data_IF_133120094488
#
_entry.id   IF_133120094488
#
_cell.length_a   1.000
_cell.length_b   1.000
_cell.length_c   1.000
_cell.angle_alpha   90.00
_cell.angle_beta   90.00
_cell.angle_gamma   90.00
#
_symmetry.space_group_name_H-M   'P 1'
#
loop_
_entity.id
_entity.type
_entity.pdbx_description
1 polymer ?
#
# COMPACT_ATOMS: atom_id res chain seq x y z
N UNK A 1 63.45 19.30 17.33
CA UNK A 1 62.64 18.49 17.82
C UNK A 1 61.11 19.15 17.96
N UNK A 2 60.39 18.68 16.86
CA UNK A 2 58.92 18.76 16.73
C UNK A 2 57.87 17.79 17.30
N UNK A 3 57.20 17.68 17.44
CA UNK A 3 55.97 16.09 17.47
C UNK A 3 55.10 16.43 16.34
N UNK A 4 54.71 15.56 15.89
CA UNK A 4 53.67 14.82 15.01
C UNK A 4 52.20 14.37 15.49
N UNK A 5 52.37 15.47 15.62
CA UNK A 5 50.36 15.14 15.74
C UNK A 5 49.23 14.80 14.78
N UNK A 6 49.76 13.30 14.53
CA UNK A 6 48.87 11.92 13.45
C UNK A 6 46.89 12.24 13.87
N UNK A 7 46.65 13.27 14.11
CA UNK A 7 44.60 13.43 13.80
C UNK A 7 44.17 12.62 12.16
N UNK A 8 44.23 11.79 12.28
CA UNK A 8 43.36 11.17 11.21
C UNK A 8 41.75 11.71 11.29
N UNK A 9 41.32 12.65 10.34
CA UNK A 9 39.89 13.11 10.70
C UNK A 9 38.92 11.65 10.54
N UNK A 10 38.35 11.40 11.45
CA UNK A 10 37.01 10.72 11.31
C UNK A 10 35.86 10.70 9.95
N UNK A 11 36.54 10.21 9.04
CA UNK A 11 35.42 9.95 7.57
C UNK A 11 34.05 9.41 8.39
N UNK A 12 33.18 10.52 9.05
CA UNK A 12 31.65 10.32 9.06
C UNK A 12 30.90 9.89 7.61
N UNK A 13 31.66 10.62 6.35
CA UNK A 13 30.42 10.23 5.47
C UNK A 13 30.27 8.51 5.02
N UNK A 14 30.93 7.74 5.35
CA UNK A 14 30.90 5.80 5.25
C UNK A 14 29.90 6.03 5.82
N UNK A 15 28.87 6.76 6.88
CA UNK A 15 28.12 5.93 7.81
C UNK A 15 26.36 6.80 6.82
N UNK A 16 26.19 7.14 6.13
CA UNK A 16 25.29 7.63 5.11
C UNK A 16 25.49 6.61 3.84
N UNK A 17 26.43 5.80 3.73
CA UNK A 17 25.95 4.82 2.59
C UNK A 17 25.12 4.09 2.76
N UNK A 18 25.17 3.46 4.31
CA UNK A 18 23.77 2.87 4.54
C UNK A 18 22.66 3.12 4.33
N UNK A 19 22.43 4.11 4.93
CA UNK A 19 21.27 5.30 5.60
C UNK A 19 20.57 4.96 3.53
N UNK A 20 21.90 5.71 3.02
CA UNK A 20 20.95 6.42 1.91
C UNK A 20 20.79 4.65 0.77
N UNK A 21 21.87 3.77 0.78
CA UNK A 21 21.11 2.35 -0.04
C UNK A 21 19.91 2.05 0.77
N UNK A 22 19.28 2.21 1.89
CA UNK A 22 18.24 1.85 2.27
C UNK A 22 17.08 2.46 1.98
N UNK A 23 17.27 3.62 2.30
CA UNK A 23 16.45 5.50 1.65
C UNK A 23 16.12 4.36 -0.13
N UNK A 24 17.11 4.57 -0.93
CA UNK A 24 16.74 4.17 -2.25
C UNK A 24 15.97 2.65 -2.28
N UNK A 25 16.40 1.87 -1.66
CA UNK A 25 15.09 0.71 -1.66
C UNK A 25 14.13 0.15 -1.53
N UNK A 26 13.82 1.27 -0.37
CA UNK A 26 12.38 1.96 0.16
C UNK A 26 11.48 2.87 -1.36
N UNK A 27 11.93 3.38 -1.98
CA UNK A 27 11.97 3.93 -3.17
C UNK A 27 11.34 5.46 -2.79
N UNK A 28 12.29 5.70 -1.67
CA UNK A 28 12.16 7.21 -0.82
C UNK A 28 12.51 8.20 -1.84
N UNK A 29 13.98 7.76 -1.91
CA UNK A 29 15.02 8.64 -2.86
C UNK A 29 14.81 8.63 -4.16
N UNK A 30 14.48 9.86 -5.09
CA UNK A 30 14.76 9.34 -6.97
C UNK A 30 16.14 8.96 -7.11
N UNK A 31 16.36 8.48 -7.71
CA UNK A 31 17.73 8.17 -8.49
C UNK A 31 18.59 9.75 -8.91
N UNK A 32 19.11 9.95 -8.26
CA UNK A 32 20.06 11.37 -8.33
C UNK A 32 20.94 11.24 -10.11
N UNK A 33 19.85 11.82 -10.45
CA UNK A 33 21.12 12.41 -11.88
C UNK A 33 21.95 12.10 -12.58
N UNK A 34 22.87 11.97 -11.43
CA UNK A 34 24.62 12.23 -11.57
C UNK A 34 25.21 10.43 -12.19
N UNK A 35 24.32 9.40 -11.93
CA UNK A 35 24.98 8.19 -12.05
C UNK A 35 24.45 7.99 -13.81
N UNK A 36 25.31 8.83 -14.63
CA UNK A 36 25.03 8.05 -16.30
C UNK A 36 26.27 7.63 -16.40
N UNK A 37 26.11 6.49 -16.06
CA UNK A 37 27.51 5.60 -17.16
C UNK A 37 26.63 4.22 -16.96
N UNK A 38 26.66 3.83 -17.98
CA UNK A 38 26.72 2.37 -18.84
C UNK A 38 25.27 2.03 -18.70
N UNK A 39 24.16 2.33 -18.86
CA UNK A 39 23.55 0.94 -19.16
C UNK A 39 22.83 1.11 -20.98
N UNK A 40 22.98 0.11 -21.44
CA UNK A 40 22.58 -0.36 -22.78
C UNK A 40 20.47 -0.28 -22.91
N UNK A 41 20.86 -0.15 -24.37
CA UNK A 41 20.03 0.53 -24.71
C UNK A 41 18.20 -1.20 -25.19
N UNK A 42 17.69 -1.32 -23.90
CA UNK A 42 16.59 -2.20 -23.77
C UNK A 42 15.56 -1.35 -24.47
N UNK A 43 14.98 -2.37 -25.59
CA UNK A 43 13.83 -2.07 -26.15
C UNK A 43 12.49 -1.88 -25.16
N UNK A 44 11.72 -1.15 -25.41
CA UNK A 44 10.01 -1.27 -24.46
C UNK A 44 9.61 -2.37 -24.90
N UNK A 45 8.83 -3.51 -24.09
CA UNK A 45 8.34 -4.53 -24.25
C UNK A 45 6.56 -4.19 -24.46
N UNK A 46 6.05 -4.75 -26.06
CA UNK A 46 5.35 -4.62 -26.27
C UNK A 46 3.89 -4.92 -25.72
N UNK A 47 2.69 -4.22 -25.99
CA UNK A 47 1.47 -4.15 -24.96
C UNK A 47 0.54 -5.43 -24.69
N UNK A 48 1.27 -6.52 -25.58
CA UNK A 48 0.09 -7.44 -25.68
C UNK A 48 1.15 -8.84 -24.76
N UNK A 49 1.61 -8.25 -24.09
CA UNK A 49 1.87 -9.49 -22.92
C UNK A 49 1.66 -9.20 -21.85
N UNK A 50 1.11 -8.19 -21.01
CA UNK A 50 0.78 -8.21 -19.53
C UNK A 50 -0.81 -8.90 -19.66
N UNK A 51 -1.44 -9.46 -20.57
CA UNK A 51 -2.78 -9.98 -19.83
C UNK A 51 -2.91 -11.58 -19.63
N UNK A 52 -1.89 -11.87 -19.17
CA UNK A 52 -1.86 -13.49 -19.08
C UNK A 52 -0.98 -14.20 -17.93
N UNK A 53 -0.60 -13.31 -17.22
CA UNK A 53 -0.03 -13.45 -15.73
C UNK A 53 -0.66 -13.02 -14.13
N UNK A 54 -2.27 -13.37 -14.01
CA UNK A 54 -2.63 -13.50 -12.87
C UNK A 54 -2.58 -14.84 -12.32
N UNK A 55 -1.83 -15.21 -11.37
CA UNK A 55 -1.64 -16.49 -10.40
C UNK A 55 -3.42 -16.80 -9.63
N UNK A 56 -3.79 -18.08 -9.76
CA UNK A 56 -4.28 -18.32 -9.22
C UNK A 56 -4.62 -17.81 -7.82
N UNK A 57 -5.58 -16.66 -7.45
CA UNK A 57 -6.26 -16.49 -6.09
C UNK A 57 -6.51 -17.34 -4.92
N UNK A 58 -5.96 -18.15 -4.28
CA UNK A 58 -6.19 -19.32 -3.23
C UNK A 58 -7.50 -18.62 -2.41
N UNK A 59 -8.53 -19.20 -2.44
CA UNK A 59 -9.89 -18.73 -1.72
C UNK A 59 -9.60 -18.94 -0.08
N UNK A 60 -8.87 -18.45 0.99
CA UNK A 60 -8.49 -18.02 2.23
C UNK A 60 -9.40 -16.87 2.75
N UNK A 61 -10.33 -16.41 1.61
CA UNK A 61 -10.59 -14.83 2.71
C UNK A 61 -12.31 -15.89 3.50
N UNK A 62 -12.07 -15.58 5.10
CA UNK A 62 -13.42 -16.42 5.80
C UNK A 62 -14.79 -15.29 5.16
N UNK A 63 -15.41 -15.59 4.55
CA UNK A 63 -16.99 -15.17 4.28
C UNK A 63 -17.50 -14.81 5.68
N UNK A 64 -17.62 -13.36 6.03
CA UNK A 64 -17.72 -12.94 7.15
C UNK A 64 -19.35 -12.67 6.89
N UNK A 65 -20.61 -13.64 7.48
CA UNK A 65 -21.48 -13.26 7.30
C UNK A 65 -21.78 -11.96 7.97
N UNK A 66 -23.08 -11.54 6.83
CA UNK A 66 -23.78 -10.02 7.69
C UNK A 66 -24.86 -10.64 8.63
N UNK A 67 -24.11 -10.78 9.65
CA UNK A 67 -25.19 -11.23 10.67
C UNK A 67 -25.42 -9.43 11.32
N UNK A 68 -26.73 -9.26 11.29
CA UNK A 68 -27.96 -8.36 11.32
C UNK A 68 -27.53 -8.38 12.99
N UNK A 69 -27.92 -7.02 13.32
CA UNK A 69 -28.57 -6.28 14.23
C UNK A 69 -27.91 -6.91 15.57
N UNK A 70 -26.87 -6.48 16.71
CA UNK A 70 -26.49 -6.84 17.63
C UNK A 70 -26.20 -5.24 18.91
N UNK A 71 -27.87 -4.24 19.12
CA UNK A 71 -27.38 -3.40 19.53
C UNK A 71 -26.34 -3.29 20.66
N UNK A 72 -25.40 -2.62 19.81
CA UNK A 72 -23.75 -2.13 20.77
C UNK A 72 -24.38 -1.62 22.21
N UNK A 73 -24.54 -1.97 23.65
CA UNK A 73 -24.52 -0.75 24.72
C UNK A 73 -23.78 0.26 24.48
N UNK A 74 -24.49 1.29 24.72
CA UNK A 74 -23.16 2.49 24.74
C UNK A 74 -22.35 2.84 26.07
N UNK A 75 -21.02 2.19 26.34
CA UNK A 75 -20.33 2.30 26.77
C UNK A 75 -19.82 3.66 27.44
N UNK A 76 -21.06 3.97 28.12
CA UNK A 76 -20.55 5.21 28.74
C UNK A 76 -19.13 5.06 29.49
N UNK A 77 -17.81 5.65 28.81
CA UNK A 77 -16.83 6.06 29.49
C UNK A 77 -16.70 7.53 30.30
N UNK A 78 -16.72 6.71 31.65
CA UNK A 78 -16.74 7.19 32.93
C UNK A 78 -15.05 7.18 32.67
N UNK A 79 -15.03 9.03 32.23
CA UNK A 79 -12.97 9.09 32.85
C UNK A 79 -12.58 8.58 34.34
N UNK A 80 -11.82 7.91 34.83
CA UNK A 80 -11.73 6.70 35.94
C UNK A 80 -11.02 7.89 36.36
N UNK A 81 -11.10 8.39 37.51
CA UNK A 81 -10.32 9.75 38.41
C UNK A 81 -8.67 8.69 38.68
N UNK A 82 -7.41 9.60 38.43
CA UNK A 82 -6.62 9.32 38.47
C UNK A 82 -6.42 8.35 40.44
N UNK A 83 -6.16 6.76 40.34
CA UNK A 83 -6.39 5.85 41.12
C UNK A 83 -4.92 6.11 41.55
N UNK A 84 -4.72 6.49 42.61
CA UNK A 84 -3.92 6.27 43.61
C UNK A 84 -3.26 4.99 43.67
N UNK A 85 -2.14 4.67 42.61
CA UNK A 85 -1.47 3.69 42.93
C UNK A 85 -0.99 2.97 44.19
N UNK A 86 -1.61 1.97 44.66
CA UNK A 86 -1.08 0.98 45.77
C UNK A 86 0.46 0.92 45.54
N UNK A 87 0.99 1.61 46.28
CA UNK A 87 2.68 1.02 47.04
C UNK A 87 2.85 -0.61 46.75
N UNK A 88 3.02 -1.22 45.56
CA UNK A 88 3.78 -2.60 46.03
C UNK A 88 4.90 -2.28 46.58
N UNK A 89 4.85 -3.31 47.86
CA UNK A 89 5.84 -4.21 48.71
C UNK A 89 6.09 -5.17 47.82
N UNK A 90 7.34 -5.26 48.02
CA UNK A 90 8.01 -6.76 47.15
C UNK A 90 7.20 -7.79 47.43
N UNK A 91 6.37 -8.59 47.25
CA UNK A 91 5.67 -10.09 47.18
C UNK A 91 6.67 -10.81 46.61
N UNK A 92 7.64 -11.40 47.81
CA UNK A 92 8.53 -12.33 47.30
C UNK A 92 7.90 -14.02 46.65
N UNK A 93 7.83 -13.56 45.08
CA UNK A 93 7.02 -15.11 44.43
C UNK A 93 8.46 -15.87 44.54
N UNK A 94 8.94 -16.33 45.32
CA UNK A 94 9.11 -17.91 45.14
C UNK A 94 8.39 -19.16 44.81
N UNK A 95 8.33 -19.57 44.07
CA UNK A 95 8.10 -21.30 43.71
C UNK A 95 7.02 -21.47 43.06
N UNK A 96 7.05 -20.43 41.85
CA UNK A 96 6.29 -21.59 40.74
C UNK A 96 7.95 -22.35 39.98
N UNK A 97 7.75 -23.88 40.24
CA UNK A 97 8.61 -24.35 39.42
C UNK A 97 8.14 -24.34 38.11
N UNK A 98 7.73 -23.25 36.85
CA UNK A 98 7.95 -23.40 35.23
C UNK A 98 9.30 -23.79 35.27
N UNK A 99 8.95 -25.22 34.49
CA UNK A 99 9.92 -25.77 33.68
C UNK A 99 10.33 -25.18 32.34
N UNK A 100 11.50 -24.25 32.64
CA UNK A 100 11.81 -23.62 31.13
C UNK A 100 12.49 -24.62 30.29
N UNK A 101 12.97 -25.58 30.61
CA UNK A 101 13.74 -26.55 29.89
C UNK A 101 13.00 -26.61 28.41
N UNK A 102 11.85 -26.88 28.07
CA UNK A 102 11.11 -26.83 26.66
C UNK A 102 11.49 -25.62 26.09
N UNK A 103 11.68 -24.40 27.04
CA UNK A 103 11.62 -22.78 26.12
C UNK A 103 12.95 -23.07 25.87
N UNK A 104 14.09 -23.31 26.84
CA UNK A 104 15.43 -22.96 25.98
C UNK A 104 15.77 -24.25 25.36
N UNK A 105 15.34 -25.15 24.91
CA UNK A 105 15.58 -26.35 24.12
C UNK A 105 14.75 -25.59 22.81
N UNK A 106 13.62 -24.76 22.24
CA UNK A 106 13.26 -24.57 21.56
C UNK A 106 14.41 -23.35 21.07
N UNK A 107 14.87 -22.51 22.02
CA UNK A 107 15.64 -21.75 21.40
C UNK A 107 17.06 -21.92 20.80
N UNK A 108 17.39 -22.60 21.28
CA UNK A 108 18.94 -23.29 21.01
C UNK A 108 18.44 -24.29 19.63
N UNK A 109 17.03 -25.00 19.34
CA UNK A 109 16.90 -25.46 17.91
C UNK A 109 16.63 -24.27 16.79
N UNK A 110 15.74 -22.98 17.39
CA UNK A 110 16.08 -22.18 16.63
C UNK A 110 16.64 -21.77 15.93
N UNK A 111 18.19 -21.46 17.01
CA UNK A 111 19.42 -20.60 16.59
C UNK A 111 20.15 -21.39 16.07
N UNK A 112 19.92 -22.70 15.73
CA UNK A 112 20.93 -23.80 14.33
C UNK A 112 20.14 -24.14 13.76
N UNK A 113 18.79 -23.95 13.38
CA UNK A 113 18.12 -23.71 11.79
C UNK A 113 18.58 -22.13 11.00
N UNK A 114 18.76 -21.10 11.61
CA UNK A 114 19.45 -19.86 11.21
C UNK A 114 20.71 -19.71 10.99
N UNK A 115 21.73 -21.15 10.59
CA UNK A 115 23.16 -21.56 10.57
C UNK A 115 22.97 -22.13 8.90
N UNK A 116 21.69 -22.77 8.64
CA UNK A 116 21.73 -23.76 7.40
C UNK A 116 21.51 -23.12 6.26
N UNK A 117 20.72 -21.38 5.91
CA UNK A 117 20.10 -21.54 4.67
C UNK A 117 21.27 -20.26 3.95
N UNK A 118 22.58 -19.90 3.91
CA UNK A 118 23.57 -19.01 3.83
C UNK A 118 24.44 -19.61 3.46
N UNK A 119 25.09 -20.56 2.90
CA UNK A 119 26.18 -21.02 2.38
C UNK A 119 26.40 -20.22 1.36
N UNK A 120 27.14 -19.48 0.49
CA UNK A 120 27.84 -19.12 -0.40
C UNK A 120 29.28 -18.45 -0.07
N UNK A 121 30.38 -19.04 0.05
CA UNK A 121 31.82 -18.65 0.20
C UNK A 121 32.44 -17.98 -0.65
N UNK A 122 32.49 -16.60 -0.31
CA UNK A 122 33.63 -16.03 -0.69
C UNK A 122 34.27 -14.58 -0.34
N UNK A 123 35.34 -14.48 0.12
CA UNK A 123 36.21 -14.02 1.18
C UNK A 123 36.16 -13.30 2.07
N UNK A 124 37.41 -13.49 3.18
CA UNK A 124 38.20 -12.67 3.77
C UNK A 124 37.71 -12.44 5.06
N UNK A 125 37.85 -12.74 6.10
CA UNK A 125 39.22 -12.14 6.88
C UNK A 125 39.57 -12.77 8.12
N UNK A 126 41.31 -13.03 7.66
CA UNK A 126 42.20 -13.39 9.32
C UNK A 126 41.26 -13.05 10.47
N UNK A 127 41.19 -13.57 11.27
CA UNK A 127 41.50 -13.40 12.88
C UNK A 127 42.08 -14.62 13.23
N UNK A 128 43.42 -14.95 13.46
CA UNK A 128 44.76 -14.92 14.05
C UNK A 128 43.91 -15.47 15.80
N UNK A 129 43.95 -16.95 15.75
CA UNK A 129 44.10 -17.24 17.17
C UNK A 129 45.30 -17.19 17.65
N UNK A 130 45.76 -16.18 18.53
CA UNK A 130 47.26 -16.49 19.12
C UNK A 130 46.69 -17.50 20.23
N UNK A 131 47.53 -18.62 20.06
CA UNK A 131 48.09 -19.25 21.30
C UNK A 131 48.85 -18.66 22.69
N UNK A 132 48.11 -18.47 23.48
CA UNK A 132 48.93 -17.85 24.81
C UNK A 132 48.70 -19.00 26.00
N UNK A 133 50.38 -19.61 25.82
CA UNK A 133 51.18 -19.83 26.87
C UNK A 133 51.55 -19.45 28.17
N UNK A 134 50.96 -19.21 28.71
CA UNK A 134 51.50 -18.30 30.66
C UNK A 134 52.97 -17.75 30.22
N UNK A 135 51.81 -16.71 30.27
CA UNK A 135 52.63 -15.86 31.97
C UNK A 135 52.04 -15.12 32.66
N UNK A 136 52.41 -15.41 34.15
CA UNK A 136 51.82 -15.37 35.61
C UNK A 136 52.29 -14.04 36.14
N UNK A 137 51.05 -13.33 36.74
CA UNK A 137 50.65 -12.61 37.72
C UNK A 137 51.41 -11.10 37.49
N UNK A 138 51.21 -10.54 36.87
CA UNK A 138 50.85 -8.79 36.73
C UNK A 138 49.27 -8.42 36.45
N UNK A 139 48.89 -9.21 35.66
CA UNK A 139 47.61 -8.34 34.18
C UNK A 139 45.99 -8.27 34.59
N UNK A 140 45.89 -8.92 36.23
CA UNK A 140 44.28 -8.95 36.03
C UNK A 140 43.40 -7.65 35.91
N UNK A 141 44.18 -6.26 36.68
CA UNK A 141 43.65 -5.29 36.64
C UNK A 141 42.90 -4.65 35.65
N UNK A 142 44.25 -4.52 34.67
CA UNK A 142 44.23 -4.20 33.40
C UNK A 142 43.32 -4.54 32.29
N UNK A 143 43.17 -6.20 32.61
CA UNK A 143 41.99 -6.48 32.10
C UNK A 143 40.73 -6.43 31.91
N UNK A 144 40.81 -6.68 33.29
CA UNK A 144 39.06 -6.31 34.25
C UNK A 144 39.03 -4.39 33.42
N UNK A 145 39.73 -3.43 33.36
CA UNK A 145 39.38 -2.47 32.84
C UNK A 145 38.63 -2.32 31.65
N UNK A 146 39.78 -3.32 30.73
CA UNK A 146 39.20 -3.55 29.31
C UNK A 146 37.81 -4.11 28.94
N UNK A 147 37.80 -5.11 29.84
CA UNK A 147 36.40 -6.00 29.61
C UNK A 147 35.63 -4.90 30.35
N UNK A 148 35.61 -3.83 31.04
CA UNK A 148 34.60 -3.27 31.54
C UNK A 148 33.93 -2.11 30.49
N UNK A 149 35.28 -1.21 29.75
CA UNK A 149 35.05 -0.52 28.41
C UNK A 149 34.25 -1.14 26.85
N UNK A 150 34.89 -2.59 26.98
CA UNK A 150 34.33 -3.21 26.64
C UNK A 150 32.22 -3.49 26.51
N UNK A 151 32.11 -3.67 27.96
CA UNK A 151 31.09 -3.53 28.37
C UNK A 151 30.23 -2.39 28.30
N UNK A 152 30.44 -1.34 28.98
CA UNK A 152 30.15 0.63 28.11
C UNK A 152 29.94 0.55 26.73
N UNK A 153 31.01 -0.17 25.64
CA UNK A 153 30.79 0.56 24.20
C UNK A 153 29.21 -0.44 24.18
N UNK A 154 29.32 -1.90 24.45
CA UNK A 154 27.96 -2.97 23.70
C UNK A 154 26.73 -2.26 24.29
N UNK A 155 27.02 -1.27 25.90
CA UNK A 155 25.33 -0.50 26.00
C UNK A 155 25.06 0.75 25.29
N UNK A 156 26.24 1.34 25.17
CA UNK A 156 26.30 2.28 23.92
C UNK A 156 25.38 2.10 22.58
N UNK A 157 26.19 1.15 22.37
CA UNK A 157 25.66 0.47 21.17
C UNK A 157 24.29 0.03 20.71
N UNK A 158 24.01 -0.85 22.47
CA UNK A 158 22.39 -1.26 21.78
C UNK A 158 21.44 0.14 22.02
N UNK A 159 21.96 1.19 22.67
CA UNK A 159 21.26 2.12 23.17
C UNK A 159 21.05 2.97 22.14
N UNK A 160 21.81 2.96 21.18
CA UNK A 160 21.56 4.03 19.61
C UNK A 160 21.27 2.94 18.79
N UNK A 161 20.97 1.48 18.84
CA UNK A 161 20.31 0.54 17.92
C UNK A 161 18.65 0.68 18.09
N UNK A 162 18.15 0.36 19.64
CA UNK A 162 17.49 0.87 20.59
C UNK A 162 16.56 2.36 20.26
N UNK A 163 17.24 3.40 19.50
CA UNK A 163 16.84 4.51 19.49
C UNK A 163 16.55 4.86 17.93
N UNK A 164 17.55 3.88 17.07
CA UNK A 164 17.47 3.99 15.48
C UNK A 164 15.89 2.84 15.53
N UNK A 165 15.73 1.67 16.34
CA UNK A 165 14.76 1.03 16.36
C UNK A 165 13.60 1.87 16.23
N UNK A 166 13.21 2.53 17.33
CA UNK A 166 12.17 3.55 17.76
C UNK A 166 12.01 4.92 15.99
N UNK A 167 13.30 4.98 16.08
CA UNK A 167 13.30 6.06 15.07
C UNK A 167 12.52 5.90 13.78
N UNK A 168 12.89 4.47 12.76
CA UNK A 168 12.38 3.49 11.89
C UNK A 168 10.72 3.55 12.43
N UNK A 169 10.69 3.07 13.24
CA UNK A 169 9.07 2.69 13.99
C UNK A 169 8.37 3.89 13.70
N UNK A 170 8.52 5.03 14.14
CA UNK A 170 8.38 6.48 13.88
C UNK A 170 8.10 6.71 12.55
N UNK A 171 8.82 6.60 11.99
CA UNK A 171 8.72 7.04 10.33
C UNK A 171 7.77 5.85 9.42
N UNK A 172 7.73 5.06 10.15
CA UNK A 172 6.77 4.59 9.42
C UNK A 172 5.22 4.48 9.61
N UNK A 173 5.13 4.44 10.82
CA UNK A 173 3.56 4.86 11.82
C UNK A 173 3.72 6.39 10.94
N UNK A 174 4.35 7.18 10.39
CA UNK A 174 4.09 8.46 9.95
C UNK A 174 3.40 8.17 8.70
N UNK A 175 4.55 7.32 7.61
CA UNK A 175 4.07 7.07 6.58
C UNK A 175 2.99 6.16 6.03
N UNK A 176 2.76 5.70 7.13
CA UNK A 176 1.33 4.85 6.78
C UNK A 176 0.14 5.85 7.09
N UNK A 177 0.06 6.85 8.01
CA UNK A 177 -1.22 7.41 8.96
C UNK A 177 -1.45 8.81 6.97
N UNK A 178 0.01 9.45 6.72
CA UNK A 178 -0.38 10.04 5.60
C UNK A 178 -0.86 9.16 4.28
N UNK A 179 -0.23 7.49 3.92
CA UNK A 179 -1.06 7.23 3.13
C UNK A 179 -2.57 6.47 3.08
N UNK A 180 -2.90 6.89 4.47
CA UNK A 180 -4.32 6.74 4.90
C UNK A 180 -5.18 7.84 4.49
N UNK A 181 -4.08 8.93 5.08
CA UNK A 181 -4.92 10.28 4.68
C UNK A 181 -5.11 10.42 2.71
N UNK A 182 -3.66 9.90 2.10
CA UNK A 182 -3.83 10.48 0.07
C UNK A 182 -4.84 9.26 0.15
N UNK A 183 -5.18 8.14 0.49
CA UNK A 183 -6.45 7.23 0.34
C UNK A 183 -7.71 7.57 0.65
N UNK A 184 -8.00 8.31 1.72
CA UNK A 184 -9.17 8.64 1.93
C UNK A 184 -9.62 9.60 0.90
N UNK A 185 -8.55 10.79 0.80
CA UNK A 185 -8.90 11.63 -0.13
C UNK A 185 -9.55 11.14 -1.49
N UNK A 186 -8.31 10.28 -1.83
CA UNK A 186 -8.69 10.10 -3.20
C UNK A 186 -10.06 8.95 -3.21
N UNK A 187 -10.27 8.04 -2.41
CA UNK A 187 -11.61 7.84 -1.96
C UNK A 187 -12.66 8.44 -2.13
N UNK A 188 -13.01 9.56 -1.33
CA UNK A 188 -13.78 10.94 -1.28
C UNK A 188 -13.68 11.14 -2.69
N UNK A 189 -12.78 11.78 -3.56
CA UNK A 189 -12.88 11.87 -5.23
C UNK A 189 -13.38 11.11 -6.01
N UNK A 190 -13.20 10.02 -6.02
CA UNK A 190 -13.57 8.95 -6.64
C UNK A 190 -14.85 8.59 -6.55
N UNK A 191 -15.83 8.72 -4.95
CA UNK A 191 -16.88 8.31 -4.48
C UNK A 191 -17.95 9.92 -5.27
N UNK A 192 -17.33 11.05 -5.32
CA UNK A 192 -17.66 12.46 -6.07
C UNK A 192 -17.79 12.42 -7.71
N UNK A 193 -16.91 11.69 -8.09
CA UNK A 193 -16.84 11.51 -9.59
C UNK A 193 -18.28 10.68 -10.12
N UNK A 194 -17.87 9.43 -8.94
CA UNK A 194 -19.14 8.59 -8.97
C UNK A 194 -20.43 8.74 -9.22
N UNK A 195 -20.71 9.45 -7.89
CA UNK A 195 -22.08 10.10 -7.65
C UNK A 195 -22.63 11.65 -9.02
N UNK A 196 -21.37 12.17 -9.70
CA UNK A 196 -21.58 12.79 -10.87
C UNK A 196 -22.03 12.25 -12.31
N UNK A 197 -21.07 10.93 -12.11
CA UNK A 197 -21.91 10.12 -13.46
C UNK A 197 -23.01 9.47 -13.36
N UNK A 198 -23.67 9.06 -11.86
CA UNK A 198 -24.63 8.32 -11.67
C UNK A 198 -25.62 9.72 -12.18
N UNK A 199 -25.73 11.14 -11.87
CA UNK A 199 -26.65 11.46 -12.03
C UNK A 199 -26.82 12.27 -13.38
N UNK A 200 -25.80 12.41 -13.77
CA UNK A 200 -25.47 12.69 -15.77
C UNK A 200 -26.60 11.46 -16.45
N UNK A 201 -26.16 9.92 -16.17
CA UNK A 201 -26.83 8.80 -16.75
C UNK A 201 -28.20 8.78 -16.52
N UNK A 202 -28.59 9.29 -15.11
CA UNK A 202 -30.16 8.91 -14.99
C UNK A 202 -30.61 10.41 -15.76
N UNK A 203 -30.11 11.62 -15.89
CA UNK A 203 -30.37 12.77 -16.54
C UNK A 203 -30.80 12.22 -18.08
N UNK A 204 -29.85 11.64 -18.68
CA UNK A 204 -29.76 11.32 -20.02
C UNK A 204 -30.73 10.21 -20.23
N UNK A 205 -30.97 9.20 -19.12
CA UNK A 205 -32.09 8.48 -19.39
C UNK A 205 -33.47 8.88 -19.21
N UNK A 206 -33.53 9.87 -18.47
CA UNK A 206 -34.63 10.45 -18.72
C UNK A 206 -34.97 11.77 -19.68
N UNK A 207 -34.31 12.02 -20.00
CA UNK A 207 -34.22 12.42 -21.45
C UNK A 207 -34.92 11.63 -22.62
N UNK A 208 -34.01 10.64 -22.60
CA UNK A 208 -33.87 9.48 -23.90
C UNK A 208 -35.62 9.05 -23.75
N UNK A 209 -35.98 8.56 -22.23
CA UNK A 209 -37.47 7.93 -22.12
C UNK A 209 -38.22 9.36 -22.83
N UNK A 210 -38.31 10.61 -22.16
CA UNK A 210 -38.56 11.79 -23.07
C UNK A 210 -39.07 12.20 -24.45
N UNK A 211 -38.17 11.39 -25.24
CA UNK A 211 -37.91 11.60 -26.17
C UNK A 211 -38.32 10.33 -27.19
N UNK A 212 -38.11 9.27 -26.81
CA UNK A 212 -38.87 8.10 -27.50
C UNK A 212 -40.49 8.17 -27.08
N UNK A 213 -41.17 8.63 -25.94
CA UNK A 213 -42.36 9.07 -26.12
C UNK A 213 -43.04 9.94 -26.96
N UNK A 214 -42.29 11.33 -26.92
CA UNK A 214 -42.51 11.96 -28.57
C UNK A 214 -42.98 11.65 -29.60
N UNK A 215 -41.49 10.98 -30.21
CA UNK A 215 -41.51 9.71 -31.23
C UNK A 215 -42.54 9.03 -31.53
N UNK A 216 -42.42 8.29 -30.71
CA UNK A 216 -44.62 7.51 -30.41
C UNK A 216 -45.36 8.15 -30.80
N UNK A 217 -45.92 9.44 -30.29
CA UNK A 217 -46.86 9.95 -30.47
C UNK A 217 -47.00 10.79 -31.94
N UNK A 218 -45.66 11.42 -32.30
CA UNK A 218 -45.30 11.97 -33.43
C UNK A 218 -45.73 10.99 -34.81
N UNK A 219 -45.31 9.36 -34.57
CA UNK A 219 -45.58 8.36 -35.37
C UNK A 219 -47.39 8.56 -35.43
N UNK A 220 -47.70 8.69 -34.54
CA UNK A 220 -49.18 8.44 -34.23
C UNK A 220 -49.84 9.26 -35.07
N UNK A 221 -49.64 10.59 -35.06
CA UNK A 221 -49.95 11.60 -35.33
C UNK A 221 -49.98 11.43 -37.16
N UNK A 222 -48.78 10.87 -37.78
CA UNK A 222 -48.53 10.47 -38.41
C UNK A 222 -49.30 9.96 -39.45
N UNK A 223 -49.70 8.40 -38.24
CA UNK A 223 -50.45 7.69 -39.29
C UNK A 223 -52.03 7.70 -39.16
N UNK A 224 -52.23 8.49 -38.41
CA UNK A 224 -53.76 9.85 -38.40
C UNK A 224 -54.02 10.09 -39.28
N UNK A 225 -53.29 11.22 -39.78
CA UNK A 225 -53.04 11.98 -40.63
C UNK A 225 -53.05 11.62 -42.05
N UNK A 226 -52.55 10.20 -42.47
CA UNK A 226 -52.47 9.36 -43.70
C UNK A 226 -53.83 8.74 -43.59
N UNK A 227 -54.69 8.30 -42.44
CA UNK A 227 -55.82 7.50 -42.75
C UNK A 227 -57.06 8.36 -42.83
N UNK A 228 -56.50 9.66 -42.25
CA UNK A 228 -57.40 10.38 -42.95
C UNK A 228 -57.59 11.02 -44.27
N UNK A 229 -56.26 11.45 -44.68
CA UNK A 229 -56.00 11.54 -46.42
C UNK A 229 -56.98 10.31 -47.00
N UNK A 230 -56.66 8.92 -47.12
CA UNK A 230 -56.60 7.83 -47.55
C UNK A 230 -58.56 7.70 -47.55
N UNK A 231 -58.83 8.00 -46.17
CA UNK A 231 -60.57 8.25 -46.24
C UNK A 231 -61.59 9.29 -47.04
N UNK A 232 -60.51 10.57 -46.95
CA UNK A 232 -60.99 11.34 -48.19
C UNK A 232 -61.43 11.38 -49.47
N UNK A 233 -59.61 10.78 -49.98
CA UNK A 233 -59.85 10.17 -51.15
C UNK A 233 -60.46 9.50 -51.77
N UNK A 234 -60.82 8.52 -51.31
CA UNK A 234 -62.04 7.38 -51.70
C UNK A 234 -63.26 7.60 -51.70
N UNK A 235 -63.97 8.92 -51.54
CA UNK A 235 -64.87 9.82 -51.55
C UNK A 235 -65.44 10.04 -52.39
N UNK A 236 -63.99 11.03 -52.87
CA UNK A 236 -64.08 12.10 -53.97
C UNK A 236 -64.06 10.92 -55.67
N UNK A 237 -64.28 10.00 -55.81
CA UNK A 237 -63.28 9.09 -57.17
C UNK A 237 -64.71 8.63 -57.90
N UNK A 238 -65.93 9.49 -57.09
CA UNK A 238 -67.47 8.80 -57.81
C UNK A 238 -68.20 10.01 -57.73
N UNK A 239 -67.93 10.97 -58.04
CA UNK A 239 -68.39 12.49 -58.88
C UNK A 239 -67.61 13.33 -59.86
N UNK A 240 -66.37 12.93 -60.68
CA UNK A 240 -66.39 13.73 -61.87
C UNK A 240 -67.61 13.32 -62.95
N UNK A 241 -67.77 14.24 -63.76
CA UNK A 241 -68.89 14.21 -64.82
C UNK A 241 -67.51 14.29 -65.62
N UNK A 242 -67.92 13.34 -67.37
CA UNK A 242 -66.79 13.87 -68.39
C UNK A 242 -67.10 14.97 -68.78
N UNK A 243 -66.37 15.84 -68.31
CA UNK A 243 -66.61 16.87 -69.07
C UNK A 243 -65.54 16.80 -70.16
N UNK A 244 -66.61 16.63 -71.53
CA UNK A 244 -66.18 16.98 -72.75
C UNK A 244 -64.94 17.29 -73.69
N UNK A 245 -64.50 16.00 -74.62
CA UNK A 245 -63.26 16.66 -75.44
C UNK A 245 -63.78 18.50 -76.13
N UNK A 246 -62.51 19.21 -75.88
CA UNK A 246 -62.44 20.69 -77.06
C UNK A 246 -61.53 20.16 -78.13
N UNK A 247 -62.14 19.78 -78.88
CA UNK A 247 -61.58 19.89 -80.36
C UNK A 247 -60.31 20.86 -81.04
N UNK A 248 -59.16 20.15 -80.53
CA UNK A 248 -58.41 21.39 -81.46
C UNK A 248 -58.39 21.25 -82.75
N UNK A 249 -59.14 22.40 -83.37
CA UNK A 249 -59.17 22.76 -84.69
C UNK A 249 -57.89 23.42 -85.08
N UNK A 250 -57.18 22.55 -85.65
CA UNK A 250 -55.89 22.70 -86.81
C UNK A 250 -56.73 23.81 -88.08
N UNK A 251 -55.56 24.28 -88.84
CA UNK A 251 -55.84 25.05 -90.05
C UNK A 251 -56.78 26.98 -89.87
#
# INVERSE_FOLDING_TARGET
MNPLSNTEPLNFDSLDDWLESDLRQSGILLPTENDKSIQSPMMPPTPAQMMLASPPISECTPRIDPLLDLSTPMLKYEPLSPIETPKAEPQDFSKSNIDLQPFIKALSLLGSLQYQQNSNPQHSSNNNTNSNKRQRSESIEEQQNEVQDLIALKRQRNTDAARRSRQRKAMKMDALEKRVMDLEAENERLRLRAAVAESERANIEAKEKRSRVRVLELERQLADTHKTLLKYNGNDTTLLPATSTIATSAI
#
